data_IF_148288876745
#
_entry.id   IF_148288876745
#
_cell.length_a   1.000
_cell.length_b   1.000
_cell.length_c   1.000
_cell.angle_alpha   90.00
_cell.angle_beta   90.00
_cell.angle_gamma   90.00
#
_symmetry.space_group_name_H-M   'P 1'
#
loop_
_entity.id
_entity.type
_entity.pdbx_description
1 polymer ?
#
# COMPACT_ATOMS: atom_id res chain seq x y z
N UNK A 1 -0.11 -17.20 1.27
CA UNK A 1 -0.91 -17.70 0.60
C UNK A 1 -2.44 -17.24 1.40
N UNK A 2 -2.72 -15.91 0.56
CA UNK A 2 -3.83 -15.34 0.77
C UNK A 2 -5.00 -16.39 0.31
N UNK A 3 -5.87 -16.64 0.60
CA UNK A 3 -6.98 -17.73 0.52
C UNK A 3 -7.77 -16.40 -0.27
N UNK A 4 -7.90 -16.23 -1.82
CA UNK A 4 -8.83 -15.35 -2.91
C UNK A 4 -10.29 -15.16 -1.72
N UNK A 5 -10.41 -13.90 -1.52
CA UNK A 5 -11.82 -13.57 -0.98
C UNK A 5 -13.09 -14.27 -1.08
N UNK A 6 -12.78 -14.73 -2.55
CA UNK A 6 -13.38 -15.75 -3.21
C UNK A 6 -13.65 -17.14 -2.75
N UNK A 7 -12.60 -17.60 -2.67
CA UNK A 7 -12.55 -18.83 -1.92
C UNK A 7 -13.16 -18.73 -0.58
N UNK A 8 -13.18 -18.17 0.16
CA UNK A 8 -13.54 -17.63 1.61
C UNK A 8 -14.81 -18.11 1.88
N UNK A 9 -15.76 -16.93 0.43
CA UNK A 9 -16.54 -16.77 0.36
C UNK A 9 -17.54 -18.82 -0.81
N UNK A 10 -16.79 -18.87 -1.21
CA UNK A 10 -17.49 -20.43 -2.00
C UNK A 10 -17.12 -21.27 -0.95
N UNK A 11 -16.22 -21.69 -0.75
CA UNK A 11 -15.59 -22.43 0.91
C UNK A 11 -15.47 -22.11 1.74
N UNK A 12 -16.55 -21.66 2.46
CA UNK A 12 -16.69 -21.05 3.83
C UNK A 12 -16.00 -21.86 5.02
N UNK A 13 -14.41 -21.48 5.74
CA UNK A 13 -14.17 -22.31 6.65
C UNK A 13 -15.09 -22.27 7.97
N UNK A 14 -15.33 -23.93 8.29
CA UNK A 14 -15.85 -24.27 9.28
C UNK A 14 -15.60 -23.43 10.43
N UNK A 15 -14.82 -23.37 11.04
CA UNK A 15 -14.25 -22.60 12.33
C UNK A 15 -14.18 -20.99 11.67
N UNK A 16 -14.72 -20.22 12.80
CA UNK A 16 -15.00 -18.79 12.38
C UNK A 16 -15.11 -18.40 11.63
N UNK A 17 -15.94 -18.18 10.31
CA UNK A 17 -15.84 -18.28 8.98
C UNK A 17 -16.08 -16.72 8.76
N UNK A 18 -16.51 -15.58 9.41
CA UNK A 18 -16.39 -14.37 9.49
C UNK A 18 -15.35 -13.29 9.94
N UNK A 19 -14.58 -14.29 11.32
CA UNK A 19 -12.93 -13.82 11.09
C UNK A 19 -12.27 -13.91 9.96
N UNK A 20 -12.46 -14.85 9.13
CA UNK A 20 -11.56 -15.51 8.27
C UNK A 20 -11.82 -14.60 6.86
N UNK A 21 -13.36 -14.31 6.55
CA UNK A 21 -13.66 -13.38 5.59
C UNK A 21 -13.19 -11.98 5.88
N UNK A 22 -13.55 -10.87 7.15
CA UNK A 22 -13.04 -9.83 7.35
C UNK A 22 -11.56 -9.87 7.10
N UNK A 23 -10.56 -10.93 7.70
CA UNK A 23 -9.14 -11.10 7.54
C UNK A 23 -8.95 -10.57 6.07
N UNK A 24 -9.33 -11.94 5.32
CA UNK A 24 -9.27 -11.88 3.91
C UNK A 24 -10.06 -10.40 3.18
N UNK A 25 -10.72 -9.87 3.51
CA UNK A 25 -11.20 -8.49 2.93
C UNK A 25 -9.81 -7.46 3.24
N UNK A 26 -9.49 -7.57 4.53
CA UNK A 26 -8.49 -6.32 5.17
C UNK A 26 -7.84 -6.58 4.18
N UNK A 27 -7.06 -8.22 4.15
CA UNK A 27 -5.41 -8.02 3.85
C UNK A 27 -6.08 -7.60 2.25
N UNK A 28 -6.70 -8.30 1.40
CA UNK A 28 -7.27 -7.91 -0.07
C UNK A 28 -7.42 -6.25 -0.09
N UNK A 29 -8.17 -5.32 1.02
CA UNK A 29 -7.79 -4.08 0.72
C UNK A 29 -6.58 -3.08 0.73
N UNK A 30 -5.87 -3.86 1.46
CA UNK A 30 -4.30 -3.33 2.04
C UNK A 30 -3.63 -3.32 0.73
N UNK A 31 -3.67 -4.69 0.15
CA UNK A 31 -3.12 -4.56 -1.12
C UNK A 31 -3.83 -3.88 -2.25
N UNK A 32 -4.69 -3.52 -2.49
CA UNK A 32 -5.57 -2.28 -2.93
C UNK A 32 -5.10 -0.94 -2.92
N UNK A 33 -4.90 -0.66 -1.72
CA UNK A 33 -4.35 0.32 -1.13
C UNK A 33 -3.05 0.44 -1.55
N UNK A 34 -1.74 -0.62 -1.42
CA UNK A 34 -0.86 -0.05 -1.64
C UNK A 34 -0.47 0.33 -3.43
N UNK A 35 -1.75 -1.01 -4.27
CA UNK A 35 -1.11 -0.74 -5.76
C UNK A 35 -1.56 0.92 -5.91
N UNK A 36 -2.65 0.84 -4.88
CA UNK A 36 -3.43 2.38 -5.63
C UNK A 36 -2.24 3.29 -5.40
N UNK A 37 -1.10 3.74 -4.11
CA UNK A 37 0.05 4.03 -3.60
C UNK A 37 0.82 3.98 -4.60
N UNK A 38 1.10 3.19 -5.25
CA UNK A 38 2.43 2.83 -6.09
C UNK A 38 1.79 3.77 -7.55
N UNK A 39 0.66 3.74 -7.88
CA UNK A 39 0.27 3.86 -9.20
C UNK A 39 0.06 6.18 -8.82
N UNK A 40 -0.17 6.19 -7.75
CA UNK A 40 -0.37 7.73 -7.75
C UNK A 40 1.20 8.44 -7.41
N UNK A 41 2.25 7.47 -7.01
CA UNK A 41 2.97 8.20 -6.54
C UNK A 41 4.24 7.69 -7.74
N UNK A 42 3.74 6.67 -8.64
CA UNK A 42 4.71 6.77 -10.04
C UNK A 42 5.52 7.41 -10.47
N UNK A 43 4.99 8.69 -11.22
CA UNK A 43 5.30 9.60 -12.05
C UNK A 43 6.45 10.81 -10.85
N UNK A 44 6.26 10.77 -9.45
CA UNK A 44 6.74 11.37 -8.91
C UNK A 44 8.38 11.09 -8.88
N UNK A 45 9.44 12.23 -9.05
CA UNK A 45 10.86 11.79 -9.07
C UNK A 45 11.38 13.68 -8.14
N UNK A 46 12.74 12.99 -7.39
CA UNK A 46 13.25 14.29 -6.72
C UNK A 46 13.55 15.25 -7.68
N UNK A 47 14.01 14.98 -8.59
CA UNK A 47 14.36 15.99 -9.93
C UNK A 47 15.39 16.87 -8.79
N UNK A 48 15.41 18.19 -8.94
CA UNK A 48 16.00 19.25 -8.06
C UNK A 48 15.31 19.73 -6.92
N UNK A 49 14.08 18.90 -6.37
CA UNK A 49 13.69 18.59 -5.03
C UNK A 49 14.43 18.29 -4.09
N UNK A 50 14.52 19.02 -2.60
CA UNK A 50 15.17 18.31 -1.25
C UNK A 50 14.14 17.39 -0.65
N UNK A 51 14.47 15.82 -0.23
CA UNK A 51 14.36 15.03 -0.33
C UNK A 51 13.10 14.73 0.71
N UNK A 52 13.31 15.90 1.64
CA UNK A 52 12.06 16.20 2.64
C UNK A 52 10.62 17.12 1.92
N UNK A 53 11.04 17.81 0.92
CA UNK A 53 9.96 18.34 0.29
C UNK A 53 9.29 16.37 -1.25
N UNK A 54 9.91 16.24 -1.49
CA UNK A 54 9.47 14.95 -2.01
C UNK A 54 8.24 14.58 -0.98
N UNK A 55 9.02 14.17 0.03
CA UNK A 55 8.13 13.16 1.23
C UNK A 55 6.95 13.76 1.36
N UNK A 56 6.88 14.79 1.73
CA UNK A 56 5.86 15.90 1.93
C UNK A 56 4.82 15.49 1.05
N UNK A 57 5.47 15.88 -0.75
CA UNK A 57 4.34 15.67 -1.77
C UNK A 57 3.48 14.65 -1.75
N UNK A 58 4.54 13.49 -1.29
CA UNK A 58 3.77 11.95 -1.83
C UNK A 58 2.61 11.36 -0.44
N UNK A 59 3.25 12.22 0.26
CA UNK A 59 1.87 12.48 1.84
C UNK A 59 0.85 12.71 1.10
N UNK A 60 0.66 14.70 0.66
CA UNK A 60 -0.24 15.18 0.07
C UNK A 60 -1.01 14.83 -0.95
N UNK A 61 -0.08 14.25 -2.23
CA UNK A 61 -1.26 13.21 -3.21
C UNK A 61 -1.41 12.29 -2.83
N UNK A 62 -1.21 11.29 -1.66
CA UNK A 62 -1.86 9.75 -1.41
C UNK A 62 -3.46 10.18 -0.69
N UNK A 63 -3.06 11.45 0.07
CA UNK A 63 -4.47 11.87 0.75
C UNK A 63 -4.87 11.30 2.03
N UNK A 64 -6.38 10.82 1.95
CA UNK A 64 -6.45 10.00 2.83
C UNK A 64 -6.93 8.42 2.67
N UNK A 65 -5.75 8.07 1.67
CA UNK A 65 -5.82 6.41 1.14
C UNK A 65 -4.90 5.85 2.34
N UNK A 66 -5.83 5.00 3.64
CA UNK A 66 -5.58 4.31 4.26
C UNK A 66 -3.53 3.40 3.65
N UNK A 67 -2.62 3.94 4.42
CA UNK A 67 -1.29 3.16 4.92
C UNK A 67 -0.70 3.01 5.41
N UNK A 68 0.33 2.17 5.49
CA UNK A 68 1.61 2.13 6.24
C UNK A 68 2.68 2.91 6.08
N UNK A 69 2.72 3.80 7.14
CA UNK A 69 4.23 4.72 7.07
C UNK A 69 5.47 3.71 6.39
N UNK A 70 5.83 2.77 6.84
CA UNK A 70 6.67 2.05 6.66
C UNK A 70 7.29 1.71 5.25
N UNK A 71 5.38 1.44 4.48
CA UNK A 71 5.65 1.27 3.03
C UNK A 71 5.73 2.35 2.01
N UNK A 72 5.17 3.48 2.63
CA UNK A 72 5.65 5.12 2.14
C UNK A 72 7.15 5.21 2.09
N UNK A 73 7.79 5.05 3.13
CA UNK A 73 8.61 5.07 3.27
C UNK A 73 9.85 4.52 2.60
N UNK A 74 9.49 3.34 2.54
CA UNK A 74 10.25 2.58 1.86
C UNK A 74 10.28 3.35 -0.03
N UNK A 75 8.85 3.19 -0.41
CA UNK A 75 9.11 3.93 -2.12
C UNK A 75 9.60 5.42 -2.01
N UNK A 76 9.55 6.09 -1.21
CA UNK A 76 10.21 7.35 -0.88
C UNK A 76 12.06 7.21 -1.23
N UNK A 77 12.58 6.10 -0.21
CA UNK A 77 14.11 5.89 -0.10
C UNK A 77 14.26 5.04 -2.01
N UNK A 78 13.33 4.60 -2.28
CA UNK A 78 13.73 3.56 -3.67
C UNK A 78 13.72 5.22 -4.50
N UNK A 79 13.29 6.27 -4.33
CA UNK A 79 13.21 7.82 -5.21
C UNK A 79 14.33 8.43 -5.13
N UNK A 80 15.38 8.10 -3.86
CA UNK A 80 16.32 8.89 -3.16
C UNK A 80 17.76 8.55 -4.54
N UNK A 81 18.58 9.18 -5.22
CA UNK A 81 19.70 8.81 -5.65
C UNK A 81 20.57 8.35 -4.56
N UNK A 82 20.73 6.74 -5.12
CA UNK A 82 21.71 6.24 -3.74
C UNK A 82 23.08 7.07 -4.07
N UNK A 83 23.45 7.63 -3.31
CA UNK A 83 25.47 8.05 -3.16
C UNK A 83 26.00 6.67 -3.47
N UNK A 84 26.68 6.57 -4.50
CA UNK A 84 27.69 5.89 -4.89
C UNK A 84 29.22 6.02 -4.49
#
# INVERSE_FOLDING_TARGET
MVAEVLDVVLEPPEERPFEVLRAAILELSGSSNKERIRRVLKDMSLGDRKPSQLYRLMCNEMGNIPHDDAFVMELWLQKLPQEV
#
